data_IF_715697488287
#
_entry.id   IF_715697488287
#
_cell.length_a   1.000
_cell.length_b   1.000
_cell.length_c   1.000
_cell.angle_alpha   90.00
_cell.angle_beta   90.00
_cell.angle_gamma   90.00
#
_symmetry.space_group_name_H-M   'P 1'
#
loop_
_entity.id
_entity.type
_entity.pdbx_description
1 polymer ?
#
# COMPACT_ATOMS: atom_id res chain seq x y z
N UNK A 1 -6.04 -10.03 -12.83
CA UNK A 1 -7.55 -9.99 -12.83
C UNK A 1 -8.89 -10.17 -13.69
N UNK A 2 -9.46 -10.63 -13.43
CA UNK A 2 -10.46 -11.04 -14.08
C UNK A 2 -11.58 -10.14 -14.89
N UNK A 3 -10.84 -8.95 -15.29
CA UNK A 3 -11.97 -8.12 -16.05
C UNK A 3 -11.20 -7.91 -17.25
N UNK A 4 -12.83 -7.52 -17.73
CA UNK A 4 -12.04 -7.60 -19.58
C UNK A 4 -12.56 -6.10 -20.34
N UNK A 5 -13.48 -5.92 -19.53
CA UNK A 5 -13.37 -4.33 -19.82
C UNK A 5 -12.19 -3.27 -20.09
N UNK A 6 -12.03 -2.68 -21.23
CA UNK A 6 -10.72 -2.00 -21.26
C UNK A 6 -10.71 -0.24 -20.59
N UNK A 7 -11.79 -0.60 -20.57
CA UNK A 7 -12.06 0.98 -19.81
C UNK A 7 -11.35 0.95 -18.26
N UNK A 8 -10.96 -0.02 -17.70
CA UNK A 8 -10.65 -0.41 -16.32
C UNK A 8 -9.15 0.39 -16.69
N UNK A 9 -8.56 0.87 -15.21
CA UNK A 9 -7.38 1.15 -15.37
C UNK A 9 -7.16 1.61 -13.60
N UNK A 10 -5.46 1.87 -13.51
CA UNK A 10 -4.94 1.70 -12.39
C UNK A 10 -5.05 0.96 -11.20
N UNK A 11 -3.94 1.39 -10.42
CA UNK A 11 -3.71 0.22 -9.22
C UNK A 11 -4.42 0.10 -8.25
N UNK A 12 -4.74 -0.75 -7.65
CA UNK A 12 -5.62 -1.30 -6.58
C UNK A 12 -5.48 -1.93 -5.23
N UNK A 13 -5.83 -1.18 -4.26
CA UNK A 13 -5.18 -2.33 -3.08
C UNK A 13 -6.25 -2.79 -2.36
N UNK A 14 -5.68 -3.65 -2.70
CA UNK A 14 -7.01 -4.84 -1.55
C UNK A 14 -5.97 -5.23 0.44
N UNK A 15 -7.15 -4.82 1.43
CA UNK A 15 -6.56 -5.43 2.68
C UNK A 15 -7.98 -5.84 3.41
N UNK A 16 -7.49 -6.68 4.12
CA UNK A 16 -8.08 -7.51 5.59
C UNK A 16 -8.39 -6.35 6.49
N UNK A 17 -9.22 -6.71 7.36
CA UNK A 17 -9.45 -6.01 8.44
C UNK A 17 -8.92 -6.87 9.74
N UNK A 18 -8.09 -8.10 9.67
CA UNK A 18 -7.78 -8.36 10.65
C UNK A 18 -6.47 -7.74 11.07
N UNK A 19 -5.80 -6.96 10.92
CA UNK A 19 -4.98 -6.03 11.76
C UNK A 19 -5.37 -4.25 11.38
N UNK A 20 -5.11 -3.88 12.38
CA UNK A 20 -5.28 -2.55 12.13
C UNK A 20 -4.87 -1.66 11.15
N UNK A 21 -3.64 -1.69 11.15
CA UNK A 21 -2.54 -1.02 10.32
C UNK A 21 -2.41 -1.76 8.88
N UNK A 22 -3.40 -2.58 8.12
CA UNK A 22 -4.09 -2.70 6.69
C UNK A 22 -4.04 -1.82 6.35
N UNK A 23 -4.94 -1.01 6.67
CA UNK A 23 -6.25 -0.23 6.25
C UNK A 23 -5.02 1.28 6.35
N UNK A 24 -4.22 1.19 7.11
CA UNK A 24 -3.02 2.70 7.11
C UNK A 24 -2.41 2.41 5.86
N UNK A 25 -1.82 1.13 5.62
CA UNK A 25 -0.77 0.95 4.73
C UNK A 25 -1.52 0.89 3.36
N UNK A 26 -2.51 0.57 3.13
CA UNK A 26 -3.48 0.48 2.51
C UNK A 26 -4.24 1.57 1.61
N UNK A 27 -4.41 2.73 2.67
CA UNK A 27 -4.49 4.26 2.14
C UNK A 27 -3.33 5.06 1.48
N UNK A 28 -2.48 5.06 2.23
CA UNK A 28 -0.84 5.54 1.99
C UNK A 28 -0.79 5.00 0.73
N UNK A 29 -0.47 3.49 0.10
CA UNK A 29 -0.23 3.15 -0.97
C UNK A 29 -0.92 3.66 -1.49
N UNK A 30 -2.54 3.72 -1.90
CA UNK A 30 -3.21 3.95 -3.19
C UNK A 30 -3.40 5.30 -3.08
N UNK A 31 -3.07 6.17 -2.33
CA UNK A 31 -2.64 7.78 -2.48
C UNK A 31 -0.95 7.53 -3.64
N UNK A 32 -0.39 7.13 -3.28
CA UNK A 32 0.83 6.88 -3.94
C UNK A 32 0.67 6.54 -5.18
N UNK A 33 -0.33 5.31 -5.12
CA UNK A 33 -0.17 4.85 -7.11
C UNK A 33 -1.29 6.77 -7.63
N UNK A 34 -2.06 6.74 -6.89
CA UNK A 34 -2.75 7.85 -7.38
C UNK A 34 -1.92 9.09 -8.06
N UNK A 35 -0.64 9.44 -7.53
CA UNK A 35 -0.01 10.09 -7.69
C UNK A 35 0.74 9.56 -9.07
N UNK A 36 1.07 8.48 -8.96
CA UNK A 36 1.82 8.09 -10.15
C UNK A 36 0.93 8.10 -11.10
N UNK A 37 -0.13 7.60 -11.56
CA UNK A 37 -1.37 7.06 -12.31
C UNK A 37 -2.59 8.73 -12.47
N UNK A 38 -2.46 9.69 -12.81
CA UNK A 38 -3.08 10.69 -13.04
C UNK A 38 -4.55 9.60 -13.43
N UNK A 39 -6.06 10.33 -12.82
CA UNK A 39 -7.13 9.48 -13.40
C UNK A 39 -7.40 8.61 -12.43
N UNK A 40 -6.41 8.19 -11.56
CA UNK A 40 -6.57 6.98 -10.52
C UNK A 40 -7.58 7.78 -9.78
N UNK A 41 -8.49 7.50 -9.43
CA UNK A 41 -9.55 7.43 -8.15
C UNK A 41 -10.01 6.75 -7.37
N UNK A 42 -9.36 5.37 -7.34
CA UNK A 42 -9.61 4.28 -6.94
C UNK A 42 -9.70 4.54 -5.59
N UNK A 43 -10.67 3.71 -5.04
CA UNK A 43 -10.44 3.73 -3.15
C UNK A 43 -10.27 2.34 -2.75
N UNK A 44 -9.36 2.23 -1.80
CA UNK A 44 -9.03 0.94 -1.35
C UNK A 44 -10.22 0.17 -1.20
N UNK A 45 -10.24 -1.30 -1.00
CA UNK A 45 -10.96 -2.37 -1.03
C UNK A 45 -10.89 -3.25 -0.28
N UNK A 46 -11.67 -3.48 0.87
CA UNK A 46 -11.61 -4.34 1.68
C UNK A 46 -12.03 -5.73 1.00
N UNK A 47 -10.96 -6.90 1.41
CA UNK A 47 -11.37 -8.23 1.22
C UNK A 47 -11.76 -8.87 2.20
N UNK A 48 -12.19 -10.09 2.10
CA UNK A 48 -13.16 -11.24 2.82
C UNK A 48 -11.90 -12.11 2.49
N UNK A 49 -12.75 -13.51 2.98
CA UNK A 49 -12.04 -14.84 2.90
C UNK A 49 -11.05 -15.38 1.61
N UNK A 50 -11.77 -15.11 0.82
CA UNK A 50 -11.06 -15.47 -0.52
C UNK A 50 -9.35 -14.95 -0.92
N UNK A 51 -9.19 -13.98 -0.19
CA UNK A 51 -7.82 -13.19 -0.48
C UNK A 51 -7.20 -14.31 0.78
N UNK A 52 -6.82 -15.65 0.88
CA UNK A 52 -6.16 -16.08 2.47
C UNK A 52 -4.97 -15.80 2.57
N UNK A 53 -4.15 -15.57 1.99
CA UNK A 53 -2.76 -15.00 2.47
C UNK A 53 -2.80 -13.47 3.31
N UNK A 54 -4.02 -12.43 2.85
CA UNK A 54 -4.12 -11.02 3.54
C UNK A 54 -5.28 -11.68 4.81
N UNK A 55 -6.11 -13.07 4.93
CA UNK A 55 -6.73 -13.27 5.95
C UNK A 55 -5.79 -13.98 7.06
N UNK A 56 -4.95 -14.72 6.43
CA UNK A 56 -3.58 -15.46 7.97
C UNK A 56 -2.87 -14.90 7.77
N UNK A 57 -2.08 -13.22 7.43
CA UNK A 57 -0.89 -12.91 7.84
C UNK A 57 -1.56 -11.95 8.71
N UNK A 58 -0.80 -12.23 10.47
CA UNK A 58 -1.09 -11.26 11.08
C UNK A 58 -0.12 -9.72 11.12
N UNK A 59 1.11 -9.66 10.24
CA UNK A 59 1.70 -8.79 10.18
C UNK A 59 0.97 -7.85 9.13
N UNK A 60 1.10 -6.61 9.42
CA UNK A 60 0.92 -5.60 8.32
C UNK A 60 1.13 -6.10 6.86
N UNK A 61 -0.26 -6.21 6.31
CA UNK A 61 -0.26 -6.79 4.77
C UNK A 61 -1.37 -5.99 3.79
N UNK A 62 -1.12 -5.73 2.90
CA UNK A 62 -1.67 -5.56 1.67
C UNK A 62 -2.03 -6.46 0.23
N UNK A 63 -2.47 -6.61 -0.61
CA UNK A 63 -2.36 -6.89 -2.08
C UNK A 63 -2.30 -5.60 -3.00
N UNK A 64 -1.37 -5.70 -4.08
CA UNK A 64 -1.36 -4.44 -4.70
C UNK A 64 -1.72 -4.75 -6.36
N UNK A 65 -3.04 -4.29 -6.52
CA UNK A 65 -2.94 -4.91 -8.24
C UNK A 65 -2.68 -3.88 -8.63
N UNK A 66 -1.72 -4.14 -9.94
CA UNK A 66 -0.75 -2.67 -10.15
C UNK A 66 -1.38 -2.38 -11.67
N UNK A 67 -2.29 -2.73 -12.28
CA UNK A 67 -3.10 -2.47 -13.52
C UNK A 67 -4.09 -3.61 -14.16
N UNK A 68 -4.90 -3.11 -15.47
CA UNK A 68 -5.73 -4.12 -15.72
C UNK A 68 -5.19 -4.03 -17.07
N UNK A 69 -5.15 -5.47 -16.89
CA UNK A 69 -4.78 -6.11 -18.47
C UNK A 69 -5.10 -6.33 -19.78
N UNK A 70 -6.84 -5.90 -19.17
CA UNK A 70 -7.97 -5.36 -20.28
C UNK A 70 -7.46 -4.24 -20.55
N UNK A 71 -6.94 -3.34 -20.40
CA UNK A 71 -6.34 -1.80 -20.86
C UNK A 71 -5.47 -2.05 -21.78
N UNK A 72 -5.64 -1.72 -22.86
CA UNK A 72 -4.34 -1.97 -24.18
C UNK A 72 -3.21 -1.02 -22.84
N UNK A 73 -3.36 0.14 -23.40
CA UNK A 73 -2.27 1.70 -22.36
C UNK A 73 -1.38 0.70 -21.10
N UNK A 74 -2.55 -0.09 -20.10
CA UNK A 74 -1.89 -0.05 -18.71
C UNK A 74 -0.93 -1.49 -18.87
N UNK A 75 -1.58 -2.02 -19.90
CA UNK A 75 -0.61 -3.76 -20.55
C UNK A 75 0.67 -3.23 -20.83
N UNK A 76 0.51 -2.02 -22.17
CA UNK A 76 1.87 -1.84 -22.91
C UNK A 76 3.04 -1.41 -21.43
N UNK A 77 2.50 -0.13 -21.00
CA UNK A 77 3.29 0.34 -19.89
C UNK A 77 3.95 -0.99 -18.62
N UNK A 78 2.83 -1.98 -18.34
CA UNK A 78 3.34 -2.90 -17.54
C UNK A 78 4.14 -3.70 -17.64
N UNK A 79 4.43 -3.48 -19.25
CA UNK A 79 5.76 -5.07 -19.60
C UNK A 79 6.69 -3.43 -20.23
N UNK A 80 6.95 -2.81 -19.45
CA UNK A 80 8.00 -2.05 -20.29
C UNK A 80 8.36 -2.06 -18.74
N UNK A 81 10.26 -1.87 -18.67
CA UNK A 81 11.25 -1.83 -17.79
C UNK A 81 10.78 -0.37 -16.93
N UNK A 82 11.32 0.62 -17.60
CA UNK A 82 10.85 2.09 -17.09
C UNK A 82 9.75 2.10 -15.87
N UNK A 83 8.56 1.99 -16.71
CA UNK A 83 7.29 1.39 -15.61
C UNK A 83 7.56 0.60 -14.63
N UNK A 84 7.83 -0.62 -14.71
CA UNK A 84 7.98 -1.21 -13.66
C UNK A 84 8.68 -0.83 -12.20
N UNK A 85 9.76 -0.32 -12.73
CA UNK A 85 11.23 0.63 -12.06
C UNK A 85 9.96 1.86 -11.29
N UNK A 86 9.25 2.53 -11.89
CA UNK A 86 8.20 3.46 -11.34
C UNK A 86 7.42 2.71 -10.56
N UNK A 87 6.99 1.70 -10.65
CA UNK A 87 5.83 1.43 -9.57
C UNK A 87 6.71 0.11 -8.50
N UNK A 88 7.79 -0.32 -8.72
CA UNK A 88 8.95 -0.60 -7.73
C UNK A 88 9.23 0.94 -6.58
N UNK A 89 9.87 1.83 -7.23
CA UNK A 89 9.86 3.07 -6.85
C UNK A 89 8.51 3.49 -5.76
N UNK A 90 7.46 3.14 -6.27
CA UNK A 90 6.25 3.81 -5.70
C UNK A 90 6.08 3.34 -4.27
N UNK A 91 5.92 1.85 -4.45
CA UNK A 91 5.82 1.26 -3.62
C UNK A 91 6.84 1.30 -2.58
N UNK A 92 8.15 1.32 -2.87
CA UNK A 92 8.94 1.68 -1.87
C UNK A 92 8.86 2.78 -1.18
N UNK A 93 8.33 3.73 -1.60
CA UNK A 93 7.85 5.09 -1.20
C UNK A 93 6.66 4.97 -0.28
N UNK A 94 5.96 4.45 -0.75
CA UNK A 94 4.69 4.14 0.41
C UNK A 94 4.76 3.01 1.38
N UNK A 95 5.74 2.71 1.31
CA UNK A 95 6.24 1.82 2.45
C UNK A 95 6.66 2.73 3.77
N UNK A 96 7.59 3.14 2.95
CA UNK A 96 8.37 4.60 4.03
C UNK A 96 7.80 5.01 5.00
N UNK A 97 6.63 5.87 3.93
CA UNK A 97 6.00 6.67 4.55
C UNK A 97 4.80 6.05 5.59
N UNK A 98 4.28 4.59 5.67
CA UNK A 98 3.68 3.92 6.37
C UNK A 98 4.49 3.73 7.55
N UNK A 99 6.17 3.09 7.19
CA UNK A 99 6.80 2.92 8.74
C UNK A 99 7.32 4.41 9.27
N UNK A 100 7.30 5.56 8.52
CA UNK A 100 6.99 6.45 9.14
C UNK A 100 6.18 6.91 10.30
N UNK A 101 4.18 6.81 9.66
CA UNK A 101 3.52 7.17 10.10
C UNK A 101 3.08 6.51 11.13
N UNK A 102 3.76 5.06 11.40
CA UNK A 102 3.22 3.93 12.50
C UNK A 102 4.41 4.62 13.56
N UNK A 103 5.77 4.67 13.27
CA UNK A 103 6.49 5.27 13.95
C UNK A 103 6.32 6.18 14.87
N UNK A 104 5.98 7.66 14.42
CA UNK A 104 5.49 8.50 14.56
C UNK A 104 3.85 8.04 15.90
N UNK A 105 3.57 7.02 15.98
CA UNK A 105 2.30 6.91 16.65
C UNK A 105 1.72 7.17 17.76
N UNK A 106 3.13 7.00 18.83
CA UNK A 106 2.95 7.00 20.38
C UNK A 106 3.87 7.38 20.68
N UNK A 107 4.15 8.84 20.79
CA UNK A 107 4.26 9.61 22.45
C UNK A 107 3.35 8.79 23.35
N UNK A 108 2.31 9.05 22.82
CA UNK A 108 1.56 8.15 23.90
C UNK A 108 1.58 6.96 24.55
N UNK A 109 1.94 6.19 23.98
CA UNK A 109 2.62 4.92 24.36
C UNK A 109 4.01 4.44 24.80
N UNK A 110 4.36 5.55 24.87
CA UNK A 110 5.61 5.77 25.61
C UNK A 110 5.93 6.22 26.80
N UNK A 111 6.47 5.49 27.43
CA UNK A 111 6.58 6.18 28.95
C UNK A 111 7.61 7.16 28.83
N UNK A 112 7.77 8.26 30.07
CA UNK A 112 8.47 9.21 30.43
C UNK A 112 10.10 8.78 30.19
N UNK A 113 10.28 7.55 31.12
CA UNK A 113 11.52 7.10 30.91
C UNK A 113 11.65 6.66 29.70
N UNK A 114 11.24 5.70 29.22
CA UNK A 114 11.34 5.01 27.31
C UNK A 114 11.78 6.04 26.66
N UNK A 115 10.63 7.27 26.58
CA UNK A 115 11.53 8.40 25.83
C UNK A 115 12.34 9.55 25.97
N UNK A 116 13.19 9.31 27.11
CA UNK A 116 14.28 9.96 27.89
C UNK A 116 15.00 9.02 27.37
N UNK A 117 15.22 8.05 27.64
CA UNK A 117 15.88 6.78 27.39
C UNK A 117 16.12 6.84 25.71
N UNK A 118 15.40 7.16 24.43
CA UNK A 118 16.08 6.94 23.25
C UNK A 118 16.42 8.61 23.09
N UNK A 119 15.94 9.47 23.70
CA UNK A 119 16.54 10.90 23.37
C UNK A 119 18.23 10.75 23.91
N UNK A 120 18.73 9.84 25.06
CA UNK A 120 20.06 10.30 25.05
C UNK A 120 20.39 9.03 24.90
N UNK A 121 19.90 8.21 23.37
CA UNK A 121 21.13 7.75 22.48
C UNK A 121 21.01 6.06 22.95
N UNK A 122 20.09 5.97 24.36
CA UNK A 122 20.58 4.52 24.79
C UNK A 122 19.83 3.43 24.22
N UNK A 123 18.77 3.70 23.37
CA UNK A 123 18.11 2.06 22.31
C UNK A 123 18.39 2.82 21.18
#
# INVERSE_FOLDING_TARGET
NNYTDPKYFGGQMFYNNNNPDNRTLAQIMQARFAQLQPGNDREIKLSGDELFLLKSNKNPSLMIECGFLSNPEEEAKLATEEYQQQLAFTIYSGVLEYVDAVSEQPESAWTDEEAAAISEGHL
#
